data_IF_387664669001
#
_entry.id   IF_387664669001
#
_cell.length_a   1.000
_cell.length_b   1.000
_cell.length_c   1.000
_cell.angle_alpha   90.00
_cell.angle_beta   90.00
_cell.angle_gamma   90.00
#
_symmetry.space_group_name_H-M   'P 1'
#
loop_
_entity.id
_entity.type
_entity.pdbx_description
1 polymer ?
#
# COMPACT_ATOMS: atom_id res chain seq x y z
N UNK A 1 23.02 12.65 -4.57
CA UNK A 1 23.45 11.39 -4.44
C UNK A 1 22.76 10.39 -5.23
N UNK A 2 23.52 9.72 -6.14
CA UNK A 2 23.47 8.59 -7.50
C UNK A 2 23.66 7.13 -6.71
N UNK A 3 22.56 6.21 -6.89
CA UNK A 3 22.94 5.29 -6.71
C UNK A 3 23.83 4.48 -7.15
N UNK A 4 24.77 3.60 -6.55
CA UNK A 4 25.77 3.04 -7.29
C UNK A 4 25.15 1.76 -7.56
N UNK A 5 24.54 1.01 -8.53
CA UNK A 5 23.97 -0.22 -9.07
C UNK A 5 25.93 -1.54 -8.75
N UNK A 6 25.32 -2.47 -7.88
CA UNK A 6 25.95 -3.80 -7.96
C UNK A 6 26.37 -4.32 -9.20
N UNK A 7 27.18 -4.18 -9.72
CA UNK A 7 27.53 -5.10 -10.95
C UNK A 7 28.40 -6.59 -10.07
N UNK A 8 27.51 -7.28 -10.30
CA UNK A 8 28.12 -8.73 -9.82
C UNK A 8 28.82 -9.83 -10.89
N UNK A 9 30.44 -9.70 -11.26
CA UNK A 9 30.93 -10.80 -11.66
C UNK A 9 30.72 -11.85 -11.71
N UNK A 10 30.06 -12.52 -12.87
CA UNK A 10 29.75 -13.73 -12.87
C UNK A 10 31.12 -14.55 -13.73
N UNK A 11 31.64 -15.26 -12.85
CA UNK A 11 33.02 -16.04 -13.55
C UNK A 11 32.42 -17.19 -13.63
N UNK A 12 32.05 -17.92 -14.86
CA UNK A 12 32.23 -19.27 -15.55
C UNK A 12 33.24 -20.21 -15.46
N UNK A 13 33.92 -21.04 -15.11
CA UNK A 13 34.50 -22.09 -15.22
C UNK A 13 35.08 -22.40 -16.61
N UNK A 14 36.02 -22.73 -17.07
CA UNK A 14 36.74 -23.13 -18.36
C UNK A 14 36.55 -23.79 -18.65
N UNK A 15 36.40 -24.67 -19.95
CA UNK A 15 35.82 -26.42 -20.37
C UNK A 15 37.76 -26.71 -20.44
N UNK A 16 38.14 -27.71 -20.01
CA UNK A 16 39.26 -27.99 -20.30
C UNK A 16 40.02 -29.14 -21.35
N UNK A 17 40.46 -28.48 -22.55
CA UNK A 17 40.69 -29.22 -23.70
C UNK A 17 41.89 -30.15 -23.39
N UNK A 18 41.66 -31.48 -23.68
CA UNK A 18 42.45 -32.37 -23.83
C UNK A 18 42.79 -32.63 -25.03
N UNK A 19 44.33 -32.29 -25.31
CA UNK A 19 44.72 -32.48 -26.54
C UNK A 19 45.46 -33.73 -26.34
N UNK A 20 45.27 -34.84 -27.23
CA UNK A 20 46.28 -36.01 -27.13
C UNK A 20 47.24 -35.66 -28.37
N UNK A 21 48.43 -35.36 -28.08
CA UNK A 21 49.69 -35.30 -29.29
C UNK A 21 50.56 -36.98 -28.95
N UNK A 22 50.23 -37.83 -29.94
CA UNK A 22 51.37 -39.02 -29.91
C UNK A 22 52.45 -38.65 -30.47
N UNK A 23 53.47 -39.03 -29.95
CA UNK A 23 54.60 -38.97 -30.34
C UNK A 23 56.03 -40.20 -29.66
N UNK A 24 55.79 -41.01 -30.65
CA UNK A 24 57.06 -42.83 -30.15
C UNK A 24 58.65 -41.83 -29.80
N UNK A 25 59.16 -42.40 -29.32
CA UNK A 25 60.72 -42.45 -28.86
C UNK A 25 61.27 -43.40 -27.74
N UNK A 26 61.56 -44.20 -28.27
CA UNK A 26 62.51 -45.38 -27.61
C UNK A 26 63.74 -45.38 -26.71
N UNK A 27 63.69 -46.01 -25.77
CA UNK A 27 64.47 -46.51 -24.50
C UNK A 27 64.95 -47.84 -24.55
N UNK A 28 65.71 -48.75 -25.37
CA UNK A 28 66.47 -49.69 -24.54
C UNK A 28 66.36 -51.16 -23.51
N UNK A 29 66.60 -51.82 -24.35
CA UNK A 29 66.46 -53.23 -23.00
C UNK A 29 67.24 -53.67 -22.17
N UNK A 30 66.41 -54.28 -20.93
CA UNK A 30 66.97 -55.58 -20.73
C UNK A 30 65.63 -57.30 -20.25
N UNK A 31 66.15 -57.92 -21.05
CA UNK A 31 65.47 -59.35 -21.27
C UNK A 31 65.66 -59.91 -20.07
N UNK A 32 64.45 -60.43 -18.91
CA UNK A 32 64.10 -61.44 -18.63
C UNK A 32 63.01 -62.26 -18.84
N UNK A 33 63.12 -63.80 -19.07
CA UNK A 33 62.22 -64.66 -19.85
C UNK A 33 61.33 -64.87 -18.57
N UNK A 34 59.97 -64.82 -19.11
CA UNK A 34 59.35 -65.59 -17.83
C UNK A 34 58.45 -66.65 -18.34
N UNK A 35 59.01 -67.48 -18.98
CA UNK A 35 58.53 -68.70 -19.84
C UNK A 35 58.47 -69.82 -18.74
N UNK A 36 59.59 -70.04 -17.78
CA UNK A 36 60.00 -70.85 -17.05
C UNK A 36 59.61 -71.27 -16.17
N UNK A 37 58.17 -71.56 -15.70
CA UNK A 37 56.76 -72.40 -15.23
C UNK A 37 55.49 -72.85 -15.72
N UNK A 38 56.06 -73.41 -16.82
CA UNK A 38 54.73 -73.93 -17.67
C UNK A 38 54.83 -75.52 -16.89
N UNK A 39 53.88 -75.76 -16.06
CA UNK A 39 53.19 -77.03 -15.48
C UNK A 39 52.41 -76.94 -16.11
N UNK A 40 52.24 -77.61 -17.31
CA UNK A 40 51.01 -78.45 -17.79
C UNK A 40 51.22 -79.71 -17.72
N UNK A 41 50.01 -80.17 -16.38
CA UNK A 41 50.01 -81.80 -15.82
C UNK A 41 48.42 -81.90 -16.33
N UNK A 42 47.93 -82.05 -17.54
CA UNK A 42 46.48 -82.69 -17.81
C UNK A 42 46.34 -84.36 -17.12
N UNK A 43 46.10 -84.44 -16.32
CA UNK A 43 45.68 -85.66 -15.53
C UNK A 43 43.84 -86.51 -16.39
N UNK A 44 43.97 -86.83 -17.66
CA UNK A 44 42.59 -86.88 -17.73
C UNK A 44 41.63 -88.51 -16.67
N UNK A 45 40.77 -87.96 -15.99
CA UNK A 45 40.33 -88.88 -15.28
C UNK A 45 38.92 -89.64 -16.51
N UNK A 46 39.06 -90.59 -16.88
CA UNK A 46 38.55 -91.27 -17.58
C UNK A 46 37.02 -91.98 -17.12
N UNK A 47 36.10 -91.15 -17.80
CA UNK A 47 34.65 -91.21 -17.56
C UNK A 47 33.76 -90.47 -18.06
N UNK A 48 32.99 -91.74 -19.54
CA UNK A 48 31.70 -91.53 -19.96
C UNK A 48 31.04 -90.09 -20.48
N UNK A 49 30.93 -90.06 -22.04
CA UNK A 49 29.68 -89.07 -22.65
C UNK A 49 29.54 -87.72 -22.09
N UNK A 50 29.95 -86.86 -22.91
CA UNK A 50 29.45 -86.30 -24.45
C UNK A 50 30.22 -85.07 -24.77
N UNK A 51 29.64 -84.82 -26.14
CA UNK A 51 30.43 -83.46 -27.03
C UNK A 51 30.06 -82.61 -26.49
N UNK A 52 30.02 -82.05 -25.86
CA UNK A 52 29.72 -80.34 -25.32
C UNK A 52 30.53 -79.59 -24.95
N UNK A 53 30.74 -78.57 -25.22
CA UNK A 53 31.92 -77.38 -24.94
C UNK A 53 31.48 -77.16 -23.52
N UNK A 54 32.56 -77.19 -22.70
CA UNK A 54 32.71 -77.37 -20.99
C UNK A 54 31.81 -76.50 -20.53
N UNK A 55 31.69 -74.75 -20.35
CA UNK A 55 30.90 -74.14 -20.46
C UNK A 55 29.39 -74.16 -20.54
N UNK A 56 29.28 -74.76 -21.96
CA UNK A 56 27.67 -75.04 -21.88
C UNK A 56 26.97 -76.28 -22.11
N UNK A 57 27.71 -76.78 -20.61
CA UNK A 57 27.26 -78.17 -20.52
C UNK A 57 25.77 -78.09 -19.80
N UNK A 58 24.71 -78.35 -20.42
CA UNK A 58 23.01 -78.24 -19.66
C UNK A 58 22.92 -78.98 -18.28
N UNK A 59 23.23 -79.67 -17.98
CA UNK A 59 23.65 -79.80 -16.37
C UNK A 59 24.23 -79.15 -15.77
N UNK A 60 24.83 -78.00 -15.77
CA UNK A 60 24.97 -76.69 -14.62
C UNK A 60 23.96 -75.61 -14.69
N UNK A 61 23.55 -75.65 -15.90
CA UNK A 61 22.25 -74.72 -15.90
C UNK A 61 21.07 -74.38 -14.60
N UNK A 62 20.51 -75.36 -14.34
CA UNK A 62 19.90 -75.58 -13.09
C UNK A 62 20.06 -74.75 -11.75
N UNK A 63 21.68 -75.42 -11.63
CA UNK A 63 22.32 -74.23 -10.64
C UNK A 63 22.43 -73.34 -10.61
N UNK A 64 22.57 -72.97 -11.54
CA UNK A 64 22.96 -71.19 -12.05
C UNK A 64 21.60 -70.94 -11.79
N UNK A 65 20.45 -71.26 -12.18
CA UNK A 65 18.94 -70.13 -12.12
C UNK A 65 18.83 -70.54 -11.00
N UNK A 66 18.74 -71.52 -10.21
CA UNK A 66 19.06 -72.00 -8.94
C UNK A 66 19.31 -70.60 -8.07
N UNK A 67 20.66 -70.21 -7.93
CA UNK A 67 21.46 -69.55 -7.11
C UNK A 67 21.14 -68.40 -7.70
N UNK A 68 20.55 -68.08 -9.49
CA UNK A 68 20.15 -66.44 -10.11
C UNK A 68 18.62 -66.17 -9.28
N UNK A 69 18.02 -66.95 -8.89
CA UNK A 69 16.57 -66.93 -8.45
C UNK A 69 16.73 -66.15 -7.45
N UNK A 70 17.57 -67.37 -6.51
CA UNK A 70 17.88 -67.15 -4.87
C UNK A 70 17.89 -65.40 -4.76
N UNK A 71 19.62 -65.38 -5.79
CA UNK A 71 20.04 -63.39 -5.43
C UNK A 71 19.07 -62.81 -5.90
N UNK A 72 18.67 -62.80 -7.49
CA UNK A 72 17.55 -62.23 -7.74
C UNK A 72 16.39 -62.29 -6.29
N UNK A 73 15.67 -62.91 -6.15
CA UNK A 73 14.80 -62.96 -5.16
C UNK A 73 15.16 -62.23 -3.67
N UNK A 74 16.36 -62.37 -3.58
CA UNK A 74 17.11 -61.43 -2.33
C UNK A 74 17.28 -60.12 -2.46
N UNK A 75 17.87 -59.41 -4.18
CA UNK A 75 17.44 -58.16 -4.19
C UNK A 75 16.47 -58.00 -4.38
N UNK A 76 15.46 -58.23 -4.78
CA UNK A 76 14.05 -57.79 -5.56
C UNK A 76 13.63 -57.54 -4.02
N UNK A 77 13.84 -58.22 -3.05
CA UNK A 77 13.36 -58.14 -1.11
C UNK A 77 13.52 -56.86 -0.45
N UNK A 78 15.00 -56.97 -0.83
CA UNK A 78 16.09 -55.62 -0.64
C UNK A 78 15.42 -54.51 -0.84
N UNK A 79 15.27 -54.20 -2.79
CA UNK A 79 14.99 -52.85 -3.54
C UNK A 79 13.23 -52.74 -2.88
N UNK A 80 12.45 -53.61 -2.81
CA UNK A 80 11.10 -53.81 -2.20
C UNK A 80 11.06 -53.42 -0.65
N UNK A 81 11.27 -53.53 -0.08
CA UNK A 81 11.22 -53.43 1.07
C UNK A 81 12.12 -52.26 1.71
N UNK A 82 13.31 -51.64 1.27
CA UNK A 82 13.78 -50.73 1.54
C UNK A 82 14.40 -49.81 0.46
N UNK A 83 14.67 -49.88 -0.73
CA UNK A 83 14.86 -48.59 -1.83
C UNK A 83 13.28 -48.21 -2.31
N UNK A 84 12.71 -48.98 -2.76
CA UNK A 84 11.47 -47.93 -3.11
C UNK A 84 10.42 -46.95 -1.62
N UNK A 85 10.49 -47.86 -0.76
CA UNK A 85 9.86 -47.05 0.34
C UNK A 85 11.06 -45.93 0.52
N UNK A 86 12.09 -45.45 0.44
CA UNK A 86 12.77 -44.85 0.52
C UNK A 86 12.51 -43.55 -0.53
N UNK A 87 12.77 -43.82 -1.64
CA UNK A 87 12.50 -43.05 -2.96
C UNK A 87 10.94 -42.31 -2.79
N UNK A 88 10.13 -43.11 -2.53
CA UNK A 88 8.29 -43.06 -2.09
C UNK A 88 8.03 -41.66 -1.01
N UNK A 89 8.85 -41.90 0.15
CA UNK A 89 9.29 -41.10 1.45
C UNK A 89 9.75 -39.74 0.84
N UNK A 90 10.52 -39.37 -0.14
CA UNK A 90 11.36 -38.31 -0.59
C UNK A 90 10.34 -37.88 -1.45
N UNK A 91 9.51 -38.79 -2.18
CA UNK A 91 8.71 -37.91 -3.12
C UNK A 91 7.51 -37.00 -2.18
N UNK A 92 6.87 -38.16 -1.74
CA UNK A 92 5.81 -37.70 -0.65
C UNK A 92 6.37 -36.39 0.18
N UNK A 93 7.04 -35.85 1.17
CA UNK A 93 7.96 -35.40 1.68
C UNK A 93 7.92 -33.59 0.51
N UNK A 94 8.44 -34.19 -0.76
CA UNK A 94 8.82 -33.31 -1.47
C UNK A 94 7.20 -32.00 -2.10
N UNK A 95 6.48 -33.20 -2.10
CA UNK A 95 4.89 -32.95 -2.64
C UNK A 95 4.16 -31.98 -1.46
N UNK A 96 4.14 -32.95 -0.19
CA UNK A 96 3.83 -32.20 0.82
C UNK A 96 4.41 -30.89 1.45
N UNK A 97 5.61 -30.55 1.41
CA UNK A 97 6.48 -28.99 1.14
C UNK A 97 5.55 -28.31 0.39
N UNK A 98 5.48 -28.85 -1.12
CA UNK A 98 5.16 -27.68 -2.16
C UNK A 98 3.75 -27.42 -1.83
N UNK A 99 2.49 -28.25 -1.74
CA UNK A 99 1.59 -28.37 -1.35
C UNK A 99 1.37 -27.31 -0.05
N UNK A 100 2.43 -27.42 1.04
CA UNK A 100 2.44 -26.63 2.40
C UNK A 100 2.61 -25.16 1.65
N UNK A 101 3.89 -24.88 0.70
CA UNK A 101 4.15 -24.02 0.51
C UNK A 101 2.82 -22.86 -0.30
N UNK A 102 2.91 -23.86 -1.42
CA UNK A 102 1.47 -23.04 -2.21
C UNK A 102 0.57 -22.38 -1.36
N UNK A 103 0.25 -23.74 -0.72
CA UNK A 103 -1.24 -23.50 0.60
C UNK A 103 -0.47 -21.73 1.36
N UNK A 104 0.58 -21.62 1.87
CA UNK A 104 0.66 -20.70 2.24
C UNK A 104 0.87 -19.69 1.51
N UNK A 105 1.05 -19.43 0.50
CA UNK A 105 1.64 -18.30 -0.55
C UNK A 105 0.02 -17.60 -0.73
N UNK A 106 -0.99 -19.11 -1.15
CA UNK A 106 -2.27 -18.67 -1.31
C UNK A 106 -3.32 -17.88 -0.45
N UNK A 107 -2.92 -18.36 1.29
CA UNK A 107 -2.93 -17.77 2.30
C UNK A 107 -2.39 -15.95 2.17
N UNK A 108 -1.68 -16.13 1.83
CA UNK A 108 -1.25 -14.82 2.25
C UNK A 108 -1.17 -13.64 0.92
N UNK A 109 -1.49 -14.14 0.01
CA UNK A 109 -1.85 -13.64 -1.46
C UNK A 109 -3.23 -12.95 -0.97
N UNK A 110 -4.55 -13.93 -0.30
CA UNK A 110 -5.70 -13.72 0.29
C UNK A 110 -5.69 -12.83 1.25
N UNK A 111 -4.89 -13.16 2.27
CA UNK A 111 -4.96 -11.71 3.08
C UNK A 111 -4.38 -10.29 2.67
N UNK A 112 -3.11 -10.85 1.66
CA UNK A 112 -3.24 -8.89 1.06
C UNK A 112 -4.45 -8.64 -0.23
N UNK A 113 -5.09 -9.06 -1.02
CA UNK A 113 -6.27 -8.88 -1.41
C UNK A 113 -7.34 -8.28 -0.10
N UNK A 114 -7.72 -9.34 1.04
CA UNK A 114 -8.51 -8.39 2.01
C UNK A 114 -8.24 -7.21 2.36
N UNK A 115 -6.87 -7.30 2.85
CA UNK A 115 -6.36 -6.01 3.26
C UNK A 115 -6.52 -4.90 2.35
N UNK A 116 -5.99 -5.16 1.05
CA UNK A 116 -6.19 -3.93 -0.15
C UNK A 116 -7.79 -3.81 -0.17
N UNK A 117 -8.93 -4.24 -0.09
CA UNK A 117 -10.05 -3.90 -0.28
C UNK A 117 -10.65 -3.73 1.51
N UNK A 118 -10.14 -3.59 1.94
CA UNK A 118 -10.34 -3.15 3.56
C UNK A 118 -9.73 -1.74 3.61
N UNK A 119 -8.63 -1.73 3.08
CA UNK A 119 -8.05 -0.22 3.04
C UNK A 119 -8.94 0.78 1.84
N UNK A 120 -8.86 0.35 0.90
CA UNK A 120 -9.92 0.95 -0.25
C UNK A 120 -11.06 1.27 0.63
N UNK A 121 -11.80 0.36 0.93
CA UNK A 121 -13.42 0.69 1.20
C UNK A 121 -13.19 1.74 2.56
N UNK A 122 -12.19 1.82 3.34
CA UNK A 122 -11.98 2.76 4.86
C UNK A 122 -10.89 4.21 4.07
N UNK A 123 -10.69 4.30 2.87
CA UNK A 123 -10.30 5.66 2.28
C UNK A 123 -11.69 5.77 1.90
N UNK A 124 -12.44 5.04 1.00
CA UNK A 124 -13.57 5.46 0.21
C UNK A 124 -15.24 6.47 0.99
N UNK A 125 -14.99 5.07 2.82
CA UNK A 125 -15.61 6.18 3.59
C UNK A 125 -15.17 6.94 4.20
N UNK A 126 -13.73 7.30 4.63
CA UNK A 126 -13.33 8.24 5.01
C UNK A 126 -13.33 9.90 4.17
N UNK A 127 -13.37 9.53 2.94
CA UNK A 127 -13.75 10.65 1.63
C UNK A 127 -14.99 10.92 1.90
N UNK A 128 -15.70 9.97 1.89
CA UNK A 128 -17.44 10.16 2.08
C UNK A 128 -17.61 10.88 2.78
N UNK A 129 -16.96 10.90 4.19
CA UNK A 129 -17.09 11.21 5.64
C UNK A 129 -17.59 12.61 5.52
N UNK A 130 -15.81 13.02 4.90
CA UNK A 130 -15.09 14.14 4.81
C UNK A 130 -16.28 15.11 3.79
N UNK A 131 -16.29 14.53 2.55
CA UNK A 131 -17.27 15.51 1.83
C UNK A 131 -18.44 16.05 3.07
N UNK A 132 -19.25 14.78 3.52
CA UNK A 132 -20.33 15.08 4.64
C UNK A 132 -19.97 15.76 5.45
N UNK A 133 -19.32 15.86 6.21
CA UNK A 133 -18.93 17.32 6.89
C UNK A 133 -18.71 18.50 6.50
N UNK A 134 -17.90 18.50 5.17
CA UNK A 134 -17.73 19.85 4.48
C UNK A 134 -19.15 20.86 4.21
N UNK A 135 -19.87 19.56 3.66
CA UNK A 135 -21.67 19.95 2.89
C UNK A 135 -22.18 20.63 4.57
N UNK A 136 -22.77 19.68 5.62
CA UNK A 136 -23.35 19.27 6.38
C UNK A 136 -22.58 21.07 7.55
N UNK A 137 -20.96 21.54 7.36
CA UNK A 137 -20.44 22.65 8.00
C UNK A 137 -20.83 24.01 7.49
N UNK A 138 -20.55 23.76 5.79
CA UNK A 138 -20.86 25.02 4.86
C UNK A 138 -22.65 24.78 4.84
N UNK A 139 -23.29 24.54 5.21
CA UNK A 139 -24.95 24.53 5.10
C UNK A 139 -25.01 25.12 6.55
N UNK A 140 -24.33 24.75 7.60
CA UNK A 140 -24.36 24.98 9.33
C UNK A 140 -23.93 26.66 9.24
N UNK A 141 -22.49 26.93 8.52
CA UNK A 141 -22.30 28.28 8.37
C UNK A 141 -23.44 29.27 7.59
N UNK A 142 -23.43 28.49 6.40
CA UNK A 142 -24.45 29.52 5.59
C UNK A 142 -25.94 30.02 6.67
N UNK A 143 -26.51 29.38 7.16
CA UNK A 143 -27.94 29.18 8.01
C UNK A 143 -27.14 30.30 8.93
N UNK A 144 -26.38 29.65 9.98
CA UNK A 144 -25.72 30.98 11.06
C UNK A 144 -25.32 32.41 10.29
N UNK A 145 -24.85 33.09 9.31
CA UNK A 145 -24.51 33.90 8.70
C UNK A 145 -25.85 34.65 8.29
N UNK A 146 -26.60 33.81 7.92
CA UNK A 146 -27.95 34.52 7.40
C UNK A 146 -28.75 35.15 8.92
N UNK A 147 -28.77 34.18 9.67
CA UNK A 147 -29.32 34.53 11.16
C UNK A 147 -28.36 36.32 11.63
N UNK A 148 -27.65 36.03 11.75
CA UNK A 148 -26.39 37.40 12.19
C UNK A 148 -26.80 38.10 10.99
N UNK A 149 -26.08 38.19 10.31
CA UNK A 149 -26.97 38.92 9.14
C UNK A 149 -28.25 39.85 9.26
N UNK A 150 -29.50 39.14 9.30
CA UNK A 150 -30.48 39.64 10.23
C UNK A 150 -30.83 40.10 11.31
N UNK A 151 -29.99 39.79 11.50
CA UNK A 151 -30.16 40.22 13.18
C UNK A 151 -29.35 41.57 13.22
N UNK A 152 -28.04 42.04 12.56
CA UNK A 152 -27.56 43.05 12.61
C UNK A 152 -27.81 44.02 11.66
N UNK A 153 -28.69 43.31 10.38
CA UNK A 153 -30.06 44.44 9.55
C UNK A 153 -30.70 45.10 10.40
N UNK A 154 -30.94 44.42 11.18
CA UNK A 154 -32.50 44.46 12.55
C UNK A 154 -31.88 45.65 13.52
N UNK A 155 -31.09 45.51 14.17
CA UNK A 155 -30.24 46.43 14.74
C UNK A 155 -29.70 47.62 14.57
N UNK A 156 -29.38 47.73 13.27
CA UNK A 156 -28.66 49.00 12.42
C UNK A 156 -30.00 49.55 12.13
N UNK A 157 -31.08 48.99 11.58
CA UNK A 157 -32.74 49.91 11.24
C UNK A 157 -32.84 50.22 12.92
N UNK A 158 -33.23 49.86 13.69
CA UNK A 158 -33.23 50.25 15.33
C UNK A 158 -32.45 52.04 15.20
N UNK A 159 -31.43 51.26 15.05
CA UNK A 159 -29.93 52.46 15.35
C UNK A 159 -30.41 53.93 14.14
N UNK A 160 -30.79 53.50 13.00
CA UNK A 160 -30.96 54.76 12.00
C UNK A 160 -32.36 55.23 11.81
N UNK A 161 -33.49 54.21 12.88
CA UNK A 161 -34.71 55.13 13.34
C UNK A 161 -34.66 56.11 14.52
N UNK A 162 -33.64 55.28 15.83
CA UNK A 162 -33.47 56.19 16.86
C UNK A 162 -32.61 57.39 16.44
N UNK A 163 -31.44 57.25 15.52
CA UNK A 163 -30.97 58.60 14.86
C UNK A 163 -31.66 59.48 14.54
N UNK A 164 -31.79 59.19 13.44
CA UNK A 164 -33.62 60.04 13.08
C UNK A 164 -33.98 60.88 13.55
N UNK A 165 -34.86 60.40 14.57
CA UNK A 165 -35.61 60.81 15.70
C UNK A 165 -35.16 61.75 16.53
N UNK A 166 -33.94 61.21 17.02
CA UNK A 166 -32.75 62.35 17.50
C UNK A 166 -32.90 63.71 16.89
N UNK A 167 -32.32 63.23 15.58
CA UNK A 167 -32.22 64.75 14.87
C UNK A 167 -33.32 65.73 14.27
N UNK A 168 -34.45 64.90 14.10
CA UNK A 168 -36.11 65.42 14.56
C UNK A 168 -35.90 65.98 15.76
N UNK A 169 -36.05 65.32 16.66
CA UNK A 169 -35.99 66.45 17.96
C UNK A 169 -34.94 67.67 18.21
N UNK A 170 -33.85 67.38 17.99
CA UNK A 170 -32.56 68.21 17.82
C UNK A 170 -33.39 70.20 16.97
N UNK A 171 -33.58 69.41 16.17
CA UNK A 171 -34.13 70.30 14.71
C UNK A 171 -35.08 71.44 15.31
N UNK A 172 -36.11 70.43 15.97
CA UNK A 172 -37.52 70.68 16.69
C UNK A 172 -36.68 72.02 18.09
N UNK A 173 -35.54 71.50 18.37
CA UNK A 173 -35.60 72.57 19.75
C UNK A 173 -34.73 73.61 19.44
N UNK A 174 -33.73 73.39 18.35
CA UNK A 174 -33.01 74.26 17.96
C UNK A 174 -33.81 75.47 16.82
N UNK A 175 -35.09 75.09 16.37
CA UNK A 175 -36.10 75.80 15.72
C UNK A 175 -36.85 77.06 16.79
N UNK A 176 -37.43 76.44 17.93
CA UNK A 176 -37.74 76.85 19.00
C UNK A 176 -36.88 77.88 20.13
N UNK A 177 -35.26 77.88 20.04
CA UNK A 177 -35.09 78.84 20.45
C UNK A 177 -34.18 79.48 19.56
N UNK A 178 -34.57 79.58 18.39
CA UNK A 178 -34.46 80.55 17.44
C UNK A 178 -35.74 80.96 17.33
N UNK A 179 -36.93 80.78 17.94
CA UNK A 179 -38.17 81.33 17.82
C UNK A 179 -38.09 82.55 18.97
N UNK A 180 -37.64 81.93 20.65
CA UNK A 180 -37.00 82.44 21.50
C UNK A 180 -36.39 83.56 21.30
N UNK A 181 -35.26 83.55 20.71
CA UNK A 181 -34.05 84.84 21.01
C UNK A 181 -34.73 85.64 19.96
N UNK A 182 -35.46 85.30 18.63
CA UNK A 182 -36.03 86.29 17.98
C UNK A 182 -37.06 86.97 18.45
N UNK A 183 -38.03 86.67 19.26
CA UNK A 183 -38.60 87.19 20.37
C UNK A 183 -38.39 88.14 21.20
N UNK A 184 -37.33 87.57 21.85
CA UNK A 184 -36.47 88.21 23.04
C UNK A 184 -35.43 90.00 22.05
N UNK A 185 -35.18 89.33 21.08
CA UNK A 185 -34.44 90.51 20.21
C UNK A 185 -35.65 91.44 19.88
N UNK A 186 -36.42 91.38 19.35
CA UNK A 186 -37.36 92.01 18.97
C UNK A 186 -38.42 93.03 19.93
N UNK A 187 -38.65 92.13 21.28
CA UNK A 187 -39.24 93.11 22.21
C UNK A 187 -38.07 93.92 22.87
N UNK A 188 -36.54 94.01 22.53
CA UNK A 188 -35.25 94.43 22.96
C UNK A 188 -35.71 96.04 22.31
N UNK A 189 -35.67 95.66 20.90
CA UNK A 189 -35.72 96.62 20.02
C UNK A 189 -37.10 97.46 19.70
N UNK A 190 -38.31 97.02 20.02
CA UNK A 190 -39.46 97.12 20.70
C UNK A 190 -39.66 98.29 21.38
N UNK A 191 -39.18 98.12 22.75
CA UNK A 191 -39.10 98.84 23.55
C UNK A 191 -38.73 99.95 23.46
N UNK A 192 -37.34 99.81 23.14
CA UNK A 192 -36.37 101.06 22.32
C UNK A 192 -36.92 102.14 21.69
N UNK A 193 -37.95 101.65 20.69
CA UNK A 193 -38.76 102.79 19.95
C UNK A 193 -40.09 102.99 20.25
N UNK A 194 -40.57 102.35 21.08
CA UNK A 194 -42.22 103.05 21.26
C UNK A 194 -42.28 102.72 22.81
N UNK A 195 -41.59 102.28 23.69
CA UNK A 195 -41.85 102.21 25.11
C UNK A 195 -42.24 100.97 25.69
N UNK A 196 -43.15 100.56 26.80
CA UNK A 196 -43.04 99.40 27.20
C UNK A 196 -44.33 98.52 26.50
N UNK A 197 -43.86 97.20 25.87
CA UNK A 197 -44.85 96.45 25.35
C UNK A 197 -44.89 95.28 25.88
N UNK A 198 -46.10 94.46 26.28
CA UNK A 198 -46.50 93.45 26.86
C UNK A 198 -45.52 91.83 25.74
N UNK A 199 -44.64 91.34 26.70
CA UNK A 199 -44.32 90.19 26.21
C UNK A 199 -45.06 89.05 25.34
N UNK A 200 -46.50 89.34 25.41
CA UNK A 200 -47.05 88.12 24.69
C UNK A 200 -47.90 88.89 23.62
N UNK A 201 -47.78 89.87 23.35
CA UNK A 201 -48.08 90.21 22.08
C UNK A 201 -47.06 90.57 21.20
N UNK A 202 -45.63 90.99 21.58
CA UNK A 202 -44.29 90.46 20.64
C UNK A 202 -44.33 88.99 20.01
N UNK A 203 -44.24 88.11 21.23
CA UNK A 203 -44.44 86.73 21.05
C UNK A 203 -45.01 86.05 19.64
N UNK A 204 -46.71 86.58 19.75
CA UNK A 204 -47.56 86.31 18.67
C UNK A 204 -47.18 86.96 17.39
N UNK A 205 -46.75 88.58 17.16
CA UNK A 205 -46.48 88.84 16.31
C UNK A 205 -44.72 88.13 15.58
N UNK A 206 -43.84 87.74 16.10
CA UNK A 206 -43.17 87.36 15.53
C UNK A 206 -43.42 85.66 15.43
N UNK A 207 -44.81 84.74 16.05
CA UNK A 207 -44.97 83.71 15.41
C UNK A 207 -45.56 84.03 14.36
N UNK A 208 -46.35 84.78 13.99
CA UNK A 208 -47.24 85.16 12.89
C UNK A 208 -46.61 85.43 11.62
N UNK A 209 -45.35 85.87 11.74
CA UNK A 209 -44.10 86.28 11.16
C UNK A 209 -43.46 85.14 10.08
N UNK A 210 -42.93 84.35 11.15
CA UNK A 210 -42.12 83.29 10.87
C UNK A 210 -43.18 82.15 10.51
N UNK A 211 -44.12 82.10 9.92
CA UNK A 211 -45.29 80.92 9.37
C UNK A 211 -45.64 81.59 8.05
N UNK A 212 -45.07 82.93 7.51
CA UNK A 212 -45.36 83.28 6.06
C UNK A 212 -44.13 82.73 5.32
#
# INVERSE_FOLDING_TARGET
>A
MVTQAYAQEAVTPAEEHVTVDGTTGAVDATHADPTADTHATTEAHDGGHSDVFPPFDPATFPSQLLWLAISFAALYLLMSKLALPRVGSILEERKARIDADIAAADASRQKTDAAIAAYEAALAAAKAKAQGIAAETGDAIKTELATKRKAVEADLASKVTSAEARIAATKAAAMSHVDEIAAETAQTVVTQLVGDVSADSVRAAVAKASKE
#
